data_IF_695275620472
#
_entry.id   IF_695275620472
#
_cell.length_a   1.000
_cell.length_b   1.000
_cell.length_c   1.000
_cell.angle_alpha   90.00
_cell.angle_beta   90.00
_cell.angle_gamma   90.00
#
_symmetry.space_group_name_H-M   'P 1'
#
loop_
_entity.id
_entity.type
_entity.pdbx_description
1 polymer ?
#
# COMPACT_ATOMS: atom_id res chain seq x y z
N UNK A 1 -27.80 10.46 -25.00
CA UNK A 1 -26.55 10.60 -25.20
C UNK A 1 -25.17 10.92 -24.19
N UNK A 2 -26.30 11.26 -22.88
CA UNK A 2 -25.06 11.79 -21.56
C UNK A 2 -24.25 10.48 -20.77
N UNK A 3 -25.67 9.18 -21.31
CA UNK A 3 -25.64 7.84 -20.18
C UNK A 3 -23.96 7.04 -20.96
N UNK A 4 -23.76 7.17 -22.91
CA UNK A 4 -22.77 6.97 -22.99
C UNK A 4 -21.57 7.24 -22.94
N UNK A 5 -21.63 8.74 -22.74
CA UNK A 5 -20.39 9.64 -22.08
C UNK A 5 -20.20 8.97 -20.71
N UNK A 6 -20.51 8.64 -19.81
CA UNK A 6 -19.97 8.52 -18.74
C UNK A 6 -19.71 6.99 -18.75
N UNK A 7 -20.37 6.29 -19.63
CA UNK A 7 -19.65 4.68 -19.69
C UNK A 7 -17.98 4.67 -20.45
N UNK A 8 -17.94 5.35 -21.14
CA UNK A 8 -16.70 6.06 -21.69
C UNK A 8 -15.44 6.94 -21.09
N UNK A 9 -15.98 6.91 -19.88
CA UNK A 9 -15.06 7.52 -18.54
C UNK A 9 -14.93 6.47 -17.50
N UNK A 10 -15.50 5.46 -17.80
CA UNK A 10 -15.71 4.82 -16.63
C UNK A 10 -14.14 3.56 -16.71
N UNK A 11 -14.18 3.62 -18.46
CA UNK A 11 -13.22 2.54 -18.72
C UNK A 11 -11.67 3.00 -18.87
N UNK A 12 -11.25 4.62 -18.31
CA UNK A 12 -9.93 4.99 -18.87
C UNK A 12 -9.16 5.12 -17.44
N UNK A 13 -8.06 4.17 -17.14
CA UNK A 13 -6.99 4.67 -15.93
C UNK A 13 -6.34 6.23 -16.67
N UNK A 14 -6.78 7.24 -15.74
CA UNK A 14 -5.90 8.59 -15.66
C UNK A 14 -4.63 8.45 -14.71
N UNK A 15 -3.88 8.81 -15.39
CA UNK A 15 -2.47 9.25 -14.17
C UNK A 15 -2.49 10.43 -14.34
N UNK A 16 -2.04 10.54 -12.70
CA UNK A 16 -1.92 12.16 -12.09
C UNK A 16 -0.63 11.90 -11.79
N UNK A 17 0.02 13.36 -11.24
CA UNK A 17 0.98 13.97 -10.40
C UNK A 17 0.82 14.63 -9.66
N UNK A 18 -0.03 14.24 -8.54
CA UNK A 18 -0.32 15.49 -7.76
C UNK A 18 1.03 16.31 -6.90
N UNK A 19 1.22 17.41 -7.35
CA UNK A 19 2.15 18.22 -6.33
C UNK A 19 2.29 18.18 -4.93
N UNK A 20 3.31 18.05 -4.39
CA UNK A 20 3.50 18.29 -2.78
C UNK A 20 4.18 19.50 -2.95
N UNK A 21 4.72 19.78 -1.20
CA UNK A 21 5.55 20.89 -0.83
C UNK A 21 6.85 20.50 -1.28
N UNK A 22 7.70 21.12 -1.20
CA UNK A 22 9.25 21.24 -1.65
C UNK A 22 9.72 20.58 -2.94
N UNK A 23 9.04 21.01 -4.19
CA UNK A 23 9.23 19.87 -5.18
C UNK A 23 9.01 18.37 -5.60
N UNK A 24 7.99 17.61 -4.28
CA UNK A 24 7.37 16.57 -4.11
C UNK A 24 6.10 16.37 -5.25
N UNK A 25 6.28 15.18 -5.76
CA UNK A 25 4.83 14.69 -6.11
C UNK A 25 4.87 12.94 -6.12
N UNK A 26 3.80 12.79 -5.59
CA UNK A 26 3.10 11.71 -6.08
C UNK A 26 2.42 10.99 -7.24
N UNK A 27 3.20 10.00 -7.84
CA UNK A 27 1.87 9.16 -9.21
C UNK A 27 0.67 8.48 -8.34
N UNK A 28 -0.45 9.02 -9.03
CA UNK A 28 -1.80 8.52 -8.80
C UNK A 28 -2.26 8.33 -10.14
N UNK A 29 -2.59 6.89 -9.92
CA UNK A 29 -3.58 6.62 -10.98
C UNK A 29 -5.22 5.94 -10.68
N UNK A 30 -6.00 6.47 -10.75
CA UNK A 30 -7.47 6.68 -10.76
C UNK A 30 -8.34 5.83 -11.85
N UNK A 31 -9.14 4.71 -11.88
CA UNK A 31 -9.78 4.14 -12.61
C UNK A 31 -10.84 3.60 -11.68
N UNK A 32 -12.39 3.43 -12.67
CA UNK A 32 -13.55 3.90 -12.49
C UNK A 32 -14.36 4.67 -11.44
N UNK A 33 -15.56 4.14 -11.31
CA UNK A 33 -16.01 5.81 -10.65
C UNK A 33 -16.99 4.62 -9.47
N UNK A 34 -17.25 5.59 -8.36
CA UNK A 34 -18.39 5.22 -7.39
C UNK A 34 -17.26 4.88 -5.78
N UNK A 35 -17.50 4.26 -4.99
CA UNK A 35 -16.94 4.42 -3.56
C UNK A 35 -15.37 4.28 -3.63
N UNK A 36 -14.71 5.52 -3.00
CA UNK A 36 -13.17 5.39 -3.18
C UNK A 36 -12.55 4.20 -2.64
N UNK A 37 -11.61 3.36 -3.20
CA UNK A 37 -10.85 2.56 -3.01
C UNK A 37 -9.44 2.92 -2.92
N UNK A 38 -8.68 3.44 -2.11
CA UNK A 38 -7.54 3.60 -2.00
C UNK A 38 -5.93 2.74 -1.85
N UNK A 39 -5.26 2.00 -2.90
CA UNK A 39 -4.45 1.11 -2.94
C UNK A 39 -2.79 1.39 -2.80
N UNK A 40 -2.46 0.79 -1.90
CA UNK A 40 -0.74 1.34 -1.49
C UNK A 40 -0.08 0.11 -1.53
N UNK A 41 0.99 0.71 -2.88
CA UNK A 41 2.47 -0.61 -2.92
C UNK A 41 3.09 -0.65 -2.03
N UNK A 42 3.82 -1.50 -1.87
CA UNK A 42 5.31 -2.04 -1.03
C UNK A 42 6.10 -1.57 -1.75
N UNK A 43 7.28 -1.54 -0.91
CA UNK A 43 8.64 -0.89 -1.42
C UNK A 43 9.21 -1.12 -2.40
N UNK A 44 9.08 -2.45 -3.17
CA UNK A 44 9.70 -2.81 -4.54
C UNK A 44 8.19 -2.80 -5.92
N UNK A 45 7.11 -2.15 -5.21
CA UNK A 45 6.12 -2.26 -5.87
C UNK A 45 5.85 -1.23 -6.91
N UNK A 46 4.60 -0.90 -7.05
CA UNK A 46 4.10 0.39 -8.11
C UNK A 46 2.82 -0.02 -8.12
N UNK A 47 2.38 1.00 -8.65
CA UNK A 47 0.74 0.79 -9.42
C UNK A 47 0.32 -0.27 -10.18
N UNK A 48 1.62 -1.02 -11.06
CA UNK A 48 1.97 -2.17 -12.06
C UNK A 48 1.16 -3.16 -11.15
N UNK A 49 1.59 -3.50 -9.92
CA UNK A 49 1.16 -4.74 -8.67
C UNK A 49 -0.35 -5.26 -8.28
N UNK A 50 -1.25 -3.49 -8.75
CA UNK A 50 -2.19 -3.57 -8.71
C UNK A 50 -3.47 -4.19 -9.79
N UNK A 51 -2.43 -4.36 -11.63
CA UNK A 51 -2.98 -4.97 -12.15
C UNK A 51 -4.03 -5.47 -12.87
N UNK A 52 -4.05 -6.72 -11.66
CA UNK A 52 -5.09 -7.73 -11.90
C UNK A 52 -6.15 -7.59 -10.65
N UNK A 53 -5.96 -6.55 -9.47
CA UNK A 53 -7.15 -6.29 -8.44
C UNK A 53 -8.10 -5.26 -9.20
N UNK A 54 -7.56 -3.95 -9.84
CA UNK A 54 -8.14 -3.04 -10.25
C UNK A 54 -9.40 -2.88 -10.99
N UNK A 55 -9.01 -3.91 -11.93
CA UNK A 55 -10.40 -4.60 -12.98
C UNK A 55 -11.50 -4.93 -11.98
N UNK A 56 -11.03 -6.07 -11.03
CA UNK A 56 -12.03 -6.67 -10.36
C UNK A 56 -12.60 -5.77 -9.41
N UNK A 57 -11.93 -4.61 -9.00
CA UNK A 57 -12.66 -3.31 -7.99
C UNK A 57 -13.90 -2.22 -9.02
N UNK A 58 -13.14 -2.54 -9.91
CA UNK A 58 -13.74 -1.34 -11.26
C UNK A 58 -15.35 -2.01 -11.73
N UNK A 59 -15.18 -3.42 -12.26
CA UNK A 59 -16.16 -4.04 -12.62
C UNK A 59 -17.01 -3.99 -11.42
N UNK A 60 -17.05 -4.08 -9.71
CA UNK A 60 -17.76 -4.00 -8.77
C UNK A 60 -18.08 -2.45 -8.10
N UNK A 61 -18.00 -1.41 -9.63
CA UNK A 61 -18.12 0.23 -9.06
C UNK A 61 -17.76 1.08 -8.33
N UNK A 62 -16.44 0.48 -7.96
CA UNK A 62 -15.44 1.23 -6.93
C UNK A 62 -14.78 1.89 -8.09
N UNK A 63 -14.28 3.30 -7.38
CA UNK A 63 -13.33 4.13 -8.08
C UNK A 63 -11.82 3.89 -7.49
N UNK A 64 -11.13 3.32 -8.33
CA UNK A 64 -9.46 2.68 -7.66
C UNK A 64 -9.24 4.22 -7.64
N UNK A 65 -7.50 4.34 -6.43
CA UNK A 65 -6.75 5.64 -6.61
C UNK A 65 -5.46 4.80 -5.68
N UNK A 66 -4.91 4.44 -6.82
CA UNK A 66 -2.95 3.70 -6.49
C UNK A 66 -2.77 4.72 -6.49
N UNK A 67 -2.20 4.80 -4.87
CA UNK A 67 -0.87 5.98 -4.78
C UNK A 67 0.32 5.59 -4.60
N UNK A 68 1.51 6.12 -5.64
CA UNK A 68 2.79 5.48 -5.19
C UNK A 68 3.26 6.41 -4.00
N UNK A 69 4.05 6.11 -3.20
CA UNK A 69 4.28 6.96 -1.87
C UNK A 69 6.17 7.53 -2.21
N UNK A 70 6.30 8.46 -1.95
CA UNK A 70 7.66 8.85 -2.38
C UNK A 70 8.16 8.07 -2.46
N UNK A 71 9.37 8.09 -4.05
CA UNK A 71 10.42 7.20 -3.94
C UNK A 71 10.02 5.95 -4.80
N UNK A 72 8.59 5.64 -4.69
CA UNK A 72 8.08 4.54 -5.14
C UNK A 72 8.12 4.46 -6.44
N UNK A 73 7.63 3.88 -7.75
CA UNK A 73 6.82 3.87 -9.27
C UNK A 73 7.35 4.84 -9.75
N UNK A 74 6.54 5.66 -10.40
CA UNK A 74 6.09 7.01 -10.99
C UNK A 74 6.12 8.23 -10.19
N UNK A 75 6.40 8.24 -8.89
CA UNK A 75 6.74 9.52 -7.68
C UNK A 75 8.24 9.75 -7.61
N UNK A 76 8.17 11.54 -7.55
CA UNK A 76 9.43 12.05 -7.22
C UNK A 76 10.31 11.02 -6.02
N UNK A 77 11.61 11.39 -6.72
CA UNK A 77 12.90 11.10 -5.81
C UNK A 77 13.91 11.65 -5.22
N UNK A 78 13.21 13.02 -4.47
CA UNK A 78 14.36 13.94 -3.79
C UNK A 78 15.39 13.05 -2.98
N UNK A 79 17.12 13.55 -3.17
CA UNK A 79 17.56 12.62 -2.43
C UNK A 79 18.08 13.10 -1.12
N UNK A 80 17.21 14.38 -0.57
CA UNK A 80 17.07 15.09 0.79
C UNK A 80 16.10 15.12 1.38
N UNK A 81 14.72 14.35 0.98
CA UNK A 81 13.28 13.99 1.30
C UNK A 81 13.27 13.62 2.70
N UNK A 82 12.70 13.55 3.75
CA UNK A 82 12.46 12.58 4.82
C UNK A 82 11.55 11.60 4.50
N UNK A 83 11.67 10.89 4.35
CA UNK A 83 11.26 9.20 3.91
C UNK A 83 11.06 8.00 4.87
N UNK A 84 10.82 8.61 6.21
CA UNK A 84 10.01 7.91 7.50
C UNK A 84 8.71 7.94 6.68
N UNK A 85 8.35 6.41 7.82
CA UNK A 85 6.89 6.17 7.35
C UNK A 85 5.73 6.73 7.64
N UNK A 86 5.82 7.62 8.60
CA UNK A 86 5.04 9.27 8.99
C UNK A 86 5.00 10.09 8.15
N UNK A 87 5.77 10.82 7.32
CA UNK A 87 6.11 11.49 6.56
C UNK A 87 5.14 10.62 5.25
N UNK A 88 5.28 9.35 5.09
CA UNK A 88 4.80 8.94 3.95
C UNK A 88 3.31 9.13 3.99
N UNK A 89 2.65 8.95 4.81
CA UNK A 89 1.37 8.99 5.62
C UNK A 89 0.60 10.29 5.46
N UNK A 90 1.62 11.22 6.22
CA UNK A 90 1.28 12.47 5.79
C UNK A 90 0.93 12.76 4.03
N UNK A 91 2.29 12.56 3.14
CA UNK A 91 1.90 12.69 2.44
C UNK A 91 0.88 11.89 0.95
N UNK A 92 0.51 10.57 1.72
CA UNK A 92 -1.01 10.48 1.30
C UNK A 92 -1.94 10.78 1.70
N UNK A 93 -2.09 11.67 2.82
CA UNK A 93 -3.20 11.88 3.00
C UNK A 93 -3.16 13.30 2.23
N UNK A 94 -2.13 14.23 2.46
CA UNK A 94 -2.17 15.71 1.34
C UNK A 94 -2.54 15.06 -0.17
N UNK A 95 -2.43 13.90 -0.41
CA UNK A 95 -2.92 13.49 -1.86
C UNK A 95 -4.53 13.18 -1.91
N UNK A 96 -5.07 12.66 -0.61
CA UNK A 96 -6.11 12.20 -1.03
C UNK A 96 -7.30 13.68 -0.20
N UNK A 97 -6.40 14.40 0.59
CA UNK A 97 -7.36 16.18 0.68
C UNK A 97 -7.08 16.82 -0.43
N UNK A 98 -6.17 16.40 -1.54
CA UNK A 98 -6.30 17.37 -2.81
C UNK A 98 -7.29 16.89 -3.92
N UNK A 99 -7.31 14.88 -3.59
CA UNK A 99 -8.36 15.05 -4.56
C UNK A 99 -9.54 14.60 -4.10
N UNK A 100 -10.30 15.62 -2.69
CA UNK A 100 -11.54 15.46 -2.35
C UNK A 100 -11.89 14.11 -2.01
N UNK A 101 -10.79 13.00 -1.48
CA UNK A 101 -11.24 11.68 -1.28
C UNK A 101 -11.46 11.93 0.21
N UNK A 102 -12.45 11.44 1.14
CA UNK A 102 -13.04 11.00 2.17
C UNK A 102 -13.37 10.08 2.56
N UNK A 103 -13.37 9.04 3.67
CA UNK A 103 -13.78 7.75 4.00
C UNK A 103 -13.70 6.92 3.03
N UNK A 104 -12.55 6.60 2.75
CA UNK A 104 -11.95 5.75 1.17
C UNK A 104 -11.68 4.25 2.08
N UNK A 105 -11.72 2.99 1.27
CA UNK A 105 -11.38 1.88 1.69
C UNK A 105 -10.01 1.90 1.41
N UNK A 106 -9.16 1.38 2.30
CA UNK A 106 -7.88 1.53 1.97
C UNK A 106 -7.11 0.16 2.23
N UNK A 107 -6.36 -0.54 0.76
CA UNK A 107 -5.73 -1.97 1.20
C UNK A 107 -4.83 -1.21 0.40
N UNK A 108 -3.78 -1.87 1.26
CA UNK A 108 -2.26 -1.76 1.43
C UNK A 108 -1.21 -2.63 1.44
N UNK A 109 -0.11 -2.79 0.59
CA UNK A 109 0.64 -3.94 0.60
C UNK A 109 1.77 -3.67 1.38
N UNK A 110 2.61 -4.67 1.99
CA UNK A 110 3.72 -5.17 2.73
C UNK A 110 3.71 -3.51 3.80
N UNK A 111 4.97 -2.82 2.96
CA UNK A 111 5.23 -1.69 3.67
C UNK A 111 4.42 -0.25 3.73
N UNK A 112 3.51 -0.09 2.76
CA UNK A 112 2.51 0.14 2.42
C UNK A 112 1.21 -0.11 3.52
N UNK A 113 1.61 -0.83 4.24
CA UNK A 113 0.60 -1.50 5.31
C UNK A 113 0.78 -0.17 6.56
N UNK A 114 2.70 -0.76 6.87
CA UNK A 114 2.95 0.22 7.71
C UNK A 114 2.49 1.69 7.59
N UNK A 115 2.43 2.20 6.56
CA UNK A 115 2.24 3.45 6.38
C UNK A 115 0.76 3.91 5.75
N UNK A 116 -0.06 2.89 6.01
CA UNK A 116 -1.96 2.80 6.39
C UNK A 116 -2.02 2.79 7.27
N UNK A 117 -1.52 2.33 8.32
CA UNK A 117 -1.83 2.20 9.82
C UNK A 117 -1.40 3.54 10.75
N UNK A 118 -0.48 4.33 9.99
CA UNK A 118 -0.18 5.83 10.31
C UNK A 118 -1.58 6.56 9.84
N UNK A 119 -1.43 6.41 8.42
CA UNK A 119 -2.78 7.33 7.85
C UNK A 119 -3.96 7.04 8.28
N UNK A 120 -4.31 5.41 8.78
CA UNK A 120 -5.66 5.35 9.88
C UNK A 120 -5.58 5.98 11.06
N UNK A 121 -4.75 5.94 12.04
CA UNK A 121 -4.25 6.95 13.01
C UNK A 121 -4.51 8.54 13.08
N UNK A 122 -3.86 9.05 11.48
CA UNK A 122 -3.49 10.82 11.87
C UNK A 122 -4.64 11.45 11.23
N UNK A 123 -5.17 10.06 10.42
CA UNK A 123 -6.20 10.79 9.95
C UNK A 123 -8.16 10.14 9.44
N UNK A 124 -8.61 9.80 10.95
CA UNK A 124 -9.60 8.82 10.97
C UNK A 124 -10.98 9.18 9.62
N UNK A 125 -10.62 10.53 9.49
CA UNK A 125 -11.60 11.26 8.74
C UNK A 125 -11.53 10.35 6.68
N UNK A 126 -10.45 10.04 6.11
CA UNK A 126 -10.42 9.83 5.09
C UNK A 126 -10.09 8.14 5.01
N UNK A 127 -9.85 7.45 6.47
CA UNK A 127 -9.84 5.92 6.24
C UNK A 127 -11.46 5.63 6.89
N UNK A 128 -12.22 4.73 6.05
CA UNK A 128 -13.33 4.33 6.35
C UNK A 128 -13.00 2.57 6.84
N UNK A 129 -12.29 1.85 6.27
CA UNK A 129 -11.70 0.65 6.54
C UNK A 129 -10.41 0.53 6.17
N UNK A 130 -9.46 -0.42 6.75
CA UNK A 130 -7.98 -0.28 6.52
C UNK A 130 -8.00 -2.30 5.93
N UNK A 131 -7.46 -3.00 5.13
CA UNK A 131 -7.30 -4.14 4.82
C UNK A 131 -5.38 -4.03 4.89
N UNK A 132 -4.61 -4.29 5.36
CA UNK A 132 -3.33 -4.67 4.98
C UNK A 132 -2.76 -6.40 4.71
N UNK A 133 -2.38 -6.21 2.97
CA UNK A 133 -2.07 -7.01 3.14
C UNK A 133 -0.44 -7.44 3.42
N UNK A 134 0.10 -8.76 4.07
CA UNK A 134 1.23 -8.87 4.54
C UNK A 134 2.05 -7.91 5.07
N UNK A 135 1.22 -7.06 5.59
CA UNK A 135 1.99 -5.58 6.61
C UNK A 135 1.66 -5.23 7.86
N UNK A 136 1.98 -5.20 8.74
CA UNK A 136 2.00 -4.90 9.94
C UNK A 136 2.20 -3.32 10.43
N UNK A 137 2.29 -2.54 11.41
CA UNK A 137 2.30 -1.67 12.08
C UNK A 137 4.00 -0.97 12.46
N UNK A 138 4.70 -1.75 11.15
CA UNK A 138 6.11 -1.37 11.51
C UNK A 138 6.65 -0.22 11.91
N UNK A 139 7.80 -0.35 12.54
CA UNK A 139 8.15 1.06 12.97
C UNK A 139 9.74 1.51 11.99
N UNK A 140 9.70 1.00 11.10
CA UNK A 140 10.70 1.34 9.84
C UNK A 140 10.11 0.89 8.94
N UNK A 141 10.50 1.31 7.90
CA UNK A 141 10.40 1.30 6.10
C UNK A 141 11.01 -0.43 5.57
N UNK A 142 12.34 -0.38 6.71
CA UNK A 142 13.60 -1.38 5.89
C UNK A 142 13.39 -2.84 7.05
N UNK A 143 13.56 -3.67 6.59
CA UNK A 143 13.85 -4.96 7.00
C UNK A 143 15.47 -5.36 7.16
N UNK A 144 16.05 -5.88 8.32
CA UNK A 144 17.27 -6.15 8.33
C UNK A 144 17.36 -6.79 6.97
N UNK A 145 17.08 -7.70 6.03
CA UNK A 145 17.67 -8.05 5.20
C UNK A 145 17.79 -6.93 4.02
N UNK A 146 16.58 -6.12 3.17
CA UNK A 146 16.88 -5.35 3.12
C UNK A 146 17.90 -4.06 3.32
N UNK A 147 18.23 -3.25 4.87
CA UNK A 147 19.38 -2.92 4.84
C UNK A 147 20.69 -3.62 4.46
N UNK A 148 20.70 -5.12 4.86
CA UNK A 148 22.23 -5.96 4.04
C UNK A 148 22.34 -5.65 2.68
N UNK A 149 20.76 -5.74 2.26
CA UNK A 149 21.01 -5.41 0.28
C UNK A 149 21.54 -4.45 -0.07
N UNK A 150 21.00 -3.60 0.58
CA UNK A 150 21.42 -1.72 0.52
C UNK A 150 22.59 -1.31 0.62
N UNK A 151 23.42 -1.74 1.56
CA UNK A 151 25.01 -1.72 1.31
C UNK A 151 25.93 -2.22 0.17
N UNK A 152 25.21 -2.73 -0.96
CA UNK A 152 25.93 -3.17 -2.08
C UNK A 152 25.17 -2.15 -3.17
N UNK A 153 24.53 -1.63 -2.96
CA UNK A 153 23.62 -0.13 -3.79
C UNK A 153 24.42 0.35 -4.59
N UNK A 154 25.76 0.66 -4.03
CA UNK A 154 26.93 1.11 -4.88
C UNK A 154 27.21 0.39 -6.01
N UNK A 155 27.53 -0.92 -5.60
CA UNK A 155 28.08 -1.88 -6.83
C UNK A 155 27.26 -2.26 -7.66
N UNK A 156 26.11 -2.19 -7.57
CA UNK A 156 24.74 -2.18 -8.41
C UNK A 156 25.04 -1.66 -9.94
N UNK A 157 25.46 -0.61 -10.11
CA UNK A 157 25.75 -0.24 -11.29
C UNK A 157 27.28 -0.91 -12.02
N UNK A 158 28.31 -1.28 -11.76
CA UNK A 158 29.25 -1.83 -11.90
C UNK A 158 28.95 -2.93 -12.18
N UNK A 159 28.71 -3.42 -11.36
CA UNK A 159 28.14 -5.41 -11.62
C UNK A 159 26.64 -5.89 -12.22
N UNK A 160 25.98 -5.27 -13.67
CA UNK A 160 24.89 -5.00 -14.20
C UNK A 160 23.62 -4.24 -13.73
N UNK A 161 23.83 -3.45 -13.26
CA UNK A 161 23.23 -2.59 -13.24
C UNK A 161 21.44 -3.50 -13.20
N UNK A 162 20.18 -2.50 -14.17
CA UNK A 162 19.04 -2.95 -14.44
C UNK A 162 19.17 -4.61 -14.68
N UNK A 163 20.01 -5.33 -15.06
CA UNK A 163 19.59 -6.68 -15.52
C UNK A 163 19.98 -7.56 -13.99
N UNK A 164 21.37 -6.80 -13.26
CA UNK A 164 21.50 -7.23 -11.92
C UNK A 164 19.85 -6.95 -11.08
N UNK A 165 19.55 -6.41 -11.25
CA UNK A 165 17.63 -5.92 -9.92
C UNK A 165 16.79 -6.44 -10.55
N UNK A 166 16.80 -6.85 -11.97
CA UNK A 166 15.46 -7.53 -12.38
C UNK A 166 15.84 -9.35 -12.11
N UNK A 167 16.96 -9.72 -12.11
CA UNK A 167 17.44 -11.18 -11.85
C UNK A 167 17.21 -11.20 -10.24
N UNK A 168 17.60 -10.03 -9.25
CA UNK A 168 17.34 -10.44 -7.84
C UNK A 168 15.97 -10.03 -7.42
N UNK A 169 14.77 -9.30 -8.03
CA UNK A 169 14.12 -9.05 -7.51
C UNK A 169 12.88 -10.39 -8.53
N UNK A 170 13.12 -10.83 -9.51
CA UNK A 170 12.48 -12.01 -10.07
C UNK A 170 13.33 -13.29 -8.51
N UNK A 171 14.15 -13.44 -8.31
CA UNK A 171 14.37 -13.67 -6.57
C UNK A 171 13.58 -13.50 -5.17
N UNK A 172 13.24 -12.36 -5.12
CA UNK A 172 12.62 -11.85 -4.11
C UNK A 172 11.00 -12.49 -4.78
N UNK A 173 10.49 -12.04 -5.76
CA UNK A 173 8.97 -12.59 -6.16
C UNK A 173 9.01 -13.90 -5.57
N UNK A 174 9.90 -14.76 -6.46
CA UNK A 174 10.02 -16.49 -6.11
C UNK A 174 9.65 -16.43 -4.60
N UNK A 175 10.79 -16.69 -3.95
CA UNK A 175 10.99 -16.64 -2.60
C UNK A 175 9.61 -16.77 -1.86
N UNK A 176 9.13 -15.10 -2.05
CA UNK A 176 8.09 -14.77 -1.75
C UNK A 176 6.26 -14.98 -1.45
N UNK A 177 6.47 -16.12 -2.96
CA UNK A 177 5.45 -16.72 -3.85
C UNK A 177 4.75 -17.78 -2.70
N UNK A 178 3.77 -18.17 -3.11
CA UNK A 178 2.87 -19.29 -2.21
C UNK A 178 2.94 -20.39 -3.81
N UNK A 179 2.59 -19.35 -4.96
CA UNK A 179 2.27 -19.81 -6.07
C UNK A 179 3.33 -19.30 -7.24
N UNK A 180 4.38 -19.03 -7.32
CA UNK A 180 5.43 -18.01 -8.46
C UNK A 180 5.11 -18.43 -9.95
N UNK A 181 4.28 -19.24 -9.97
CA UNK A 181 3.28 -18.89 -11.62
C UNK A 181 3.36 -17.24 -12.16
N UNK A 182 2.71 -16.53 -11.31
CA UNK A 182 2.70 -15.49 -11.68
C UNK A 182 3.97 -14.29 -12.49
N UNK A 183 5.22 -14.86 -11.94
CA UNK A 183 6.09 -14.64 -11.84
C UNK A 183 7.13 -14.48 -13.12
N UNK A 184 6.37 -14.04 -13.78
CA UNK A 184 6.86 -14.23 -15.58
C UNK A 184 7.86 -12.93 -16.34
N UNK A 185 8.42 -12.90 -17.10
CA UNK A 185 9.31 -11.81 -17.29
C UNK A 185 8.69 -10.51 -17.93
N UNK A 186 7.74 -10.44 -18.38
CA UNK A 186 6.80 -9.39 -18.19
C UNK A 186 6.37 -8.69 -17.05
N UNK A 187 6.20 -9.43 -15.79
CA UNK A 187 5.87 -9.26 -14.02
C UNK A 187 7.30 -8.48 -13.79
N UNK A 188 8.65 -9.22 -14.41
CA UNK A 188 9.88 -8.71 -13.41
C UNK A 188 10.17 -7.25 -14.51
N UNK A 189 10.02 -7.12 -15.38
CA UNK A 189 10.37 -5.92 -16.32
C UNK A 189 9.16 -4.77 -15.58
N UNK A 190 7.68 -5.21 -14.98
CA UNK A 190 6.64 -4.27 -14.97
C UNK A 190 7.31 -3.74 -13.08
N UNK A 191 7.60 -4.39 -12.15
CA UNK A 191 8.31 -4.21 -10.86
C UNK A 191 9.01 -3.56 -10.89
N UNK A 192 10.10 -3.90 -12.31
CA UNK A 192 11.80 -2.98 -12.35
C UNK A 192 11.49 -1.60 -13.16
N UNK A 193 10.26 -1.52 -13.65
CA UNK A 193 10.00 -0.20 -14.35
C UNK A 193 10.36 1.51 -14.15
N UNK A 194 10.34 1.49 -12.97
CA UNK A 194 10.90 2.90 -12.05
C UNK A 194 12.32 2.62 -12.05
N UNK A 195 13.33 1.43 -11.51
CA UNK A 195 14.86 1.24 -11.48
C UNK A 195 15.14 1.20 -13.30
N UNK A 196 14.43 0.89 -13.94
CA UNK A 196 15.20 0.70 -15.26
C UNK A 196 14.99 2.30 -16.19
N UNK A 197 13.81 3.07 -15.63
CA UNK A 197 13.85 4.43 -16.39
C UNK A 197 14.91 5.37 -15.09
N UNK A 198 15.26 5.31 -14.00
CA UNK A 198 16.19 6.06 -13.30
C UNK A 198 16.99 5.39 -12.10
N UNK A 199 18.03 4.44 -12.85
CA UNK A 199 18.57 3.60 -11.69
C UNK A 199 19.34 4.48 -10.42
N UNK A 200 19.44 5.73 -10.61
CA UNK A 200 20.70 5.94 -9.51
C UNK A 200 19.41 6.56 -8.39
N UNK A 201 18.41 7.33 -8.69
CA UNK A 201 17.75 8.03 -8.45
C UNK A 201 16.94 6.88 -7.24
N UNK A 202 16.41 5.82 -7.98
CA UNK A 202 15.92 5.01 -7.30
C UNK A 202 16.88 4.37 -6.13
N UNK A 203 17.94 4.18 -6.39
CA UNK A 203 18.92 3.66 -4.93
C UNK A 203 19.07 4.60 -4.40
N UNK A 204 19.62 5.68 -5.04
CA UNK A 204 19.26 6.92 -3.44
C UNK A 204 18.07 6.92 -2.29
N UNK A 205 16.45 6.54 -3.18
CA UNK A 205 15.86 6.86 -2.34
C UNK A 205 15.35 5.27 -1.57
N UNK A 206 15.97 4.88 -2.33
CA UNK A 206 15.97 3.39 -1.51
C UNK A 206 16.91 3.53 -0.14
N UNK A 207 18.18 3.75 0.03
CA UNK A 207 18.95 3.79 0.78
C UNK A 207 18.65 4.94 1.90
N UNK A 208 17.65 6.23 1.07
CA UNK A 208 17.22 6.85 2.02
C UNK A 208 16.12 6.30 2.80
N UNK A 209 15.30 5.11 2.35
CA UNK A 209 14.10 4.69 3.46
C UNK A 209 14.89 3.74 4.06
N UNK A 210 15.87 2.74 3.87
CA UNK A 210 16.57 2.04 4.68
C UNK A 210 17.16 2.76 5.93
N UNK A 211 17.32 4.39 5.64
CA UNK A 211 18.12 4.82 6.87
C UNK A 211 16.80 5.64 7.90
N UNK A 212 16.19 5.73 7.39
CA UNK A 212 15.01 6.44 7.62
C UNK A 212 14.57 5.90 8.82
N UNK A 213 13.90 6.43 10.29
CA UNK A 213 13.43 6.18 11.64
C UNK A 213 12.57 7.40 11.55
N UNK A 214 11.16 6.56 12.38
CA UNK A 214 9.81 7.21 12.77
C UNK A 214 10.84 7.98 13.97
N UNK A 215 10.43 9.33 14.80
CA UNK A 215 10.54 10.14 15.44
C UNK A 215 9.57 9.09 16.82
N UNK A 216 8.50 9.04 16.67
CA UNK A 216 7.43 8.35 16.71
C UNK A 216 7.07 7.19 16.67
N UNK A 217 6.60 6.37 18.07
CA UNK A 217 6.16 5.12 17.75
C UNK A 217 5.26 5.27 17.61
N UNK A 218 4.28 4.25 16.30
CA UNK A 218 3.16 3.95 16.03
C UNK A 218 2.33 2.90 17.30
N UNK A 219 2.93 1.85 17.43
CA UNK A 219 2.92 1.14 18.31
C UNK A 219 1.65 1.51 19.85
N UNK A 220 2.54 2.76 20.71
CA UNK A 220 1.54 3.04 22.15
C UNK A 220 0.14 3.80 20.97
N UNK A 221 -0.50 3.83 19.64
CA UNK A 221 -1.58 4.74 19.25
C UNK A 221 -2.51 3.54 18.26
N UNK A 222 -1.76 2.16 18.49
CA UNK A 222 -2.55 1.59 17.76
C UNK A 222 -4.13 1.25 18.31
N UNK A 223 -4.44 1.52 19.43
CA UNK A 223 -5.65 1.18 20.21
C UNK A 223 -6.34 2.84 19.95
N UNK A 224 -5.90 3.73 18.92
CA UNK A 224 -6.82 4.53 18.72
C UNK A 224 -7.20 5.26 17.58
N UNK A 225 -6.91 3.65 16.68
CA UNK A 225 -7.79 3.19 15.39
C UNK A 225 -8.95 3.03 15.42
N UNK A 226 -9.86 3.92 14.79
CA UNK A 226 -11.12 3.58 14.67
C UNK A 226 -12.21 3.30 13.97
N UNK A 227 -11.12 2.72 12.72
CA UNK A 227 -11.88 1.62 11.33
C UNK A 227 -11.59 0.68 11.80
N UNK A 228 -12.58 -0.21 11.00
CA UNK A 228 -11.92 -1.74 11.13
C UNK A 228 -10.85 -1.93 10.10
N UNK A 229 -9.88 -2.87 11.05
CA UNK A 229 -8.57 -3.45 10.73
C UNK A 229 -8.98 -4.90 9.93
N UNK A 230 -8.37 -5.12 8.88
CA UNK A 230 -8.10 -6.43 8.34
C UNK A 230 -6.68 -6.81 7.96
N UNK A 231 -6.00 -7.52 8.70
CA UNK A 231 -4.56 -8.36 8.32
C UNK A 231 -4.95 -9.58 7.51
N UNK A 232 -4.31 -9.36 6.30
CA UNK A 232 -4.45 -10.65 5.36
C UNK A 232 -3.24 -11.05 4.92
N UNK A 233 -3.07 -12.61 5.65
CA UNK A 233 -1.73 -13.22 5.36
C UNK A 233 -1.56 -14.02 4.35
N UNK A 234 -0.66 -14.53 3.81
CA UNK A 234 -0.24 -15.93 2.96
C UNK A 234 0.01 -16.99 3.87
N UNK A 235 -0.82 -18.30 3.46
CA UNK A 235 -0.94 -19.22 4.59
C UNK A 235 0.11 -20.43 3.73
N UNK A 236 0.91 -19.76 3.01
CA UNK A 236 2.09 -20.65 2.39
C UNK A 236 3.29 -19.95 3.14
N UNK A 237 4.10 -21.07 3.35
CA UNK A 237 5.78 -20.25 3.38
C UNK A 237 6.47 -19.80 3.16
N UNK A 238 6.92 -17.92 3.32
CA UNK A 238 7.48 -17.60 2.44
C UNK A 238 8.02 -16.27 2.93
N UNK A 239 8.99 -16.00 2.34
CA UNK A 239 9.56 -14.74 2.90
C UNK A 239 8.97 -13.26 2.77
N UNK A 240 9.20 -12.43 4.39
CA UNK A 240 8.18 -11.02 4.58
C UNK A 240 7.06 -11.50 5.06
N UNK A 241 6.84 -12.41 5.63
CA UNK A 241 5.72 -12.63 6.20
C UNK A 241 5.58 -11.57 8.05
N UNK A 242 4.38 -10.98 7.99
CA UNK A 242 3.83 -10.41 9.51
C UNK A 242 3.86 -11.59 11.07
N UNK A 243 5.04 -11.03 11.06
CA UNK A 243 5.66 -11.73 12.61
C UNK A 243 4.62 -11.77 13.43
N UNK A 244 4.34 -13.35 14.36
CA UNK A 244 3.25 -13.80 15.24
C UNK A 244 3.13 -12.50 16.59
N UNK A 245 4.43 -11.86 16.83
CA UNK A 245 4.05 -10.97 18.11
C UNK A 245 3.57 -9.94 17.08
N UNK A 246 3.80 -9.58 16.24
CA UNK A 246 3.13 -8.65 15.47
C UNK A 246 1.81 -8.61 15.40
N UNK A 247 1.03 -9.76 14.90
CA UNK A 247 -0.31 -10.24 15.11
C UNK A 247 -0.99 -10.57 15.95
N UNK A 248 0.09 -10.87 17.51
CA UNK A 248 -0.69 -10.53 19.08
C UNK A 248 -0.89 -9.28 19.22
N UNK A 249 0.00 -8.52 18.66
CA UNK A 249 -0.22 -6.81 19.07
C UNK A 249 -1.35 -6.55 18.65
N UNK A 250 -1.46 -6.45 17.35
CA UNK A 250 -2.66 -6.16 16.68
C UNK A 250 -3.85 -6.56 17.06
N UNK A 251 -4.19 -7.61 17.54
CA UNK A 251 -5.15 -8.48 18.35
C UNK A 251 -5.67 -8.23 19.40
N UNK A 252 -4.63 -7.35 20.11
CA UNK A 252 -4.27 -7.02 21.45
C UNK A 252 -4.92 -5.43 21.62
N UNK A 253 -4.68 -4.30 20.66
CA UNK A 253 -4.35 -3.47 20.92
C UNK A 253 -5.50 -2.83 19.75
N UNK A 254 -5.67 -3.01 18.49
CA UNK A 254 -6.86 -2.38 17.69
C UNK A 254 -8.25 -3.18 17.94
N UNK A 255 -9.35 -1.77 18.07
CA UNK A 255 -10.43 -2.41 18.92
C UNK A 255 -11.47 -3.63 17.60
N UNK A 256 -10.93 -2.91 16.75
CA UNK A 256 -11.65 -3.98 15.41
C UNK A 256 -10.93 -4.53 14.15
N UNK A 257 -10.37 -5.24 15.00
CA UNK A 257 -9.31 -6.15 14.01
C UNK A 257 -9.83 -7.80 13.53
N UNK A 258 -9.35 -7.89 12.83
CA UNK A 258 -9.73 -9.24 12.04
C UNK A 258 -8.50 -9.61 11.22
N UNK A 259 -8.19 -11.22 11.46
CA UNK A 259 -6.89 -11.72 10.49
C UNK A 259 -7.77 -12.95 9.86
N UNK A 260 -7.18 -12.48 8.70
CA UNK A 260 -7.30 -13.88 7.50
C UNK A 260 -5.95 -14.50 6.82
N UNK A 261 -6.09 -15.90 6.52
CA UNK A 261 -5.08 -16.61 6.08
C UNK A 261 -5.54 -16.81 4.85
N UNK A 262 -4.59 -16.79 4.02
CA UNK A 262 -5.06 -17.48 2.37
C UNK A 262 -4.12 -18.66 2.28
N UNK A 263 -4.88 -19.70 2.38
CA UNK A 263 -4.47 -20.64 1.99
C UNK A 263 -3.54 -20.62 0.74
N UNK A 264 -2.37 -21.40 0.61
CA UNK A 264 -1.24 -21.50 -0.60
C UNK A 264 -0.85 -20.09 -1.22
N UNK A 265 -1.32 -19.13 -0.66
CA UNK A 265 -0.83 -17.84 -1.07
C UNK A 265 0.90 -17.38 -0.19
N UNK A 266 1.24 -16.38 -0.44
CA UNK A 266 2.13 -15.83 -0.04
C UNK A 266 2.17 -14.40 -0.06
N UNK A 267 3.72 -13.64 0.03
CA UNK A 267 3.51 -12.26 0.44
C UNK A 267 3.02 -11.64 -0.64
N UNK A 268 2.71 -11.74 -1.93
CA UNK A 268 1.73 -10.73 -3.20
C UNK A 268 0.01 -11.35 -3.57
N UNK A 269 -0.05 -11.45 -1.93
CA UNK A 269 -1.42 -11.87 -2.24
C UNK A 269 -2.51 -11.10 -3.51
N UNK A 270 -2.23 -9.65 -3.92
CA UNK A 270 -3.08 -8.82 -4.80
C UNK A 270 -2.68 -9.48 -5.99
N UNK A 271 -1.20 -10.24 -5.85
CA UNK A 271 -0.80 -11.10 -7.21
C UNK A 271 -1.59 -12.46 -7.49
N UNK A 272 -1.15 -13.43 -6.63
CA UNK A 272 -1.70 -14.33 -6.12
C UNK A 272 -2.97 -14.95 -6.13
N UNK A 273 -3.92 -13.87 -5.40
CA UNK A 273 -5.56 -14.02 -5.35
C UNK A 273 -6.17 -13.15 -5.11
N UNK A 274 -5.95 -11.91 -5.84
CA UNK A 274 -6.99 -11.20 -5.82
C UNK A 274 -8.25 -11.22 -5.69
N UNK A 275 -8.94 -12.68 -5.94
CA UNK A 275 -10.28 -12.71 -4.90
C UNK A 275 -10.45 -12.65 -4.23
N UNK A 276 -9.18 -13.33 -3.24
CA UNK A 276 -9.22 -13.31 -1.44
C UNK A 276 -9.25 -11.90 -0.79
N UNK A 277 -8.16 -11.04 -1.39
CA UNK A 277 -8.02 -10.08 -1.37
C UNK A 277 -9.76 -8.95 -1.16
N UNK A 278 -9.95 -8.99 -2.34
CA UNK A 278 -11.81 -8.24 -2.86
C UNK A 278 -12.11 -9.17 -2.05
N UNK A 279 -12.83 -9.81 -1.53
CA UNK A 279 -13.91 -10.45 -0.79
C UNK A 279 -13.29 -9.96 1.02
N UNK A 280 -11.88 -10.04 1.14
CA UNK A 280 -11.48 -9.38 2.25
C UNK A 280 -11.81 -7.56 2.59
N UNK A 281 -11.73 -7.27 1.91
CA UNK A 281 -11.81 -5.89 1.61
C UNK A 281 -13.69 -5.61 1.67
N UNK A 282 -14.56 -6.42 0.83
CA UNK A 282 -16.01 -6.30 1.33
C UNK A 282 -16.63 -6.54 2.50
N UNK A 283 -15.83 -7.55 3.10
CA UNK A 283 -16.00 -7.97 4.47
C UNK A 283 -15.77 -6.43 5.71
N UNK A 284 -14.79 -6.24 5.11
CA UNK A 284 -14.12 -5.16 6.28
C UNK A 284 -14.73 -3.96 5.57
N UNK A 285 -15.31 -3.12 4.77
CA UNK A 285 -15.79 -2.57 4.75
C UNK A 285 -17.63 -2.55 5.22
N UNK A 286 -18.31 -3.52 5.14
CA UNK A 286 -19.47 -3.93 5.57
C UNK A 286 -19.27 -3.51 7.36
N UNK A 287 -18.61 -3.62 8.08
CA UNK A 287 -18.08 -3.82 9.83
C UNK A 287 -17.89 -2.30 9.47
N UNK A 288 -17.44 -1.49 8.58
CA UNK A 288 -17.81 -0.11 8.56
C UNK A 288 -19.22 0.71 8.93
N UNK A 289 -19.99 0.02 8.26
CA UNK A 289 -21.47 0.48 7.84
C UNK A 289 -22.22 0.13 9.00
N UNK A 290 -22.10 -0.94 9.72
CA UNK A 290 -22.85 -1.88 10.65
C UNK A 290 -22.29 -0.93 11.99
N UNK A 291 -21.34 -0.09 12.13
CA UNK A 291 -21.18 0.16 13.65
C UNK A 291 -22.03 1.54 13.91
N UNK A 292 -22.76 1.67 15.40
CA UNK A 292 -23.90 2.21 15.58
C UNK A 292 -23.07 3.95 15.50
N UNK A 293 -23.69 4.32 14.76
CA UNK A 293 -23.40 5.86 14.86
C UNK A 293 -23.07 6.82 15.70
N UNK A 294 -22.31 7.05 16.91
CA UNK A 294 -22.05 7.61 18.37
C UNK A 294 -23.43 8.33 18.55
N UNK A 295 -24.19 8.37 19.31
CA UNK A 295 -25.55 8.54 19.39
C UNK A 295 -25.57 10.42 19.31
N UNK A 296 -26.08 11.13 18.41
CA UNK A 296 -26.71 12.35 18.76
C UNK A 296 -27.55 12.66 20.45
N UNK A 297 -26.78 12.42 21.38
CA UNK A 297 -27.50 12.99 22.51
C UNK A 297 -28.53 14.31 22.40
N UNK A 298 -29.62 13.77 22.05
CA UNK A 298 -30.89 14.91 21.91
C UNK A 298 -30.47 15.23 23.72
N UNK A 299 -30.06 16.14 24.32
CA UNK A 299 -30.61 16.76 25.41
C UNK A 299 -32.02 17.57 25.33
N UNK A 300 -32.56 16.75 25.77
CA UNK A 300 -33.99 16.77 26.60
C UNK A 300 -33.61 17.74 27.59
N UNK A 301 -33.59 19.05 27.85
CA UNK A 301 -34.02 19.80 28.23
C UNK A 301 -35.54 19.79 28.98
N UNK A 302 -35.97 19.28 30.20
CA UNK A 302 -36.98 19.26 31.02
C UNK A 302 -37.11 21.08 31.67
#
# INVERSE_FOLDING_TARGET
MWLLLAVLLADSTHNVQVPLARGESLHVEISGVGDPVVLIPGLFGSAFGFRTLVPLLTERGYRTIVIEPLGIGGSTRPPRADYTLAAQANRLAAVLDTLGVQHAIVVAHSVGGSEAFRLAYLRPDLVKALISLEGGPAETAATPAFKRAMRFAPWIKLLGGVRLIRWQIRKVLVASSGDARWVTDEVVQGYTAAAARDLDATLKAYLAMAAAVDREKLQPHLGEIRCPVRLVVGGAPHEGDVGPDEVVLLQRTVPQFALDSVPGAGHFLQEERPDAVLAAMVQTAAMATSAPSDGMLLNVVH
#
